data_IF_548644416862
#
_entry.id   IF_548644416862
#
_cell.length_a   1.000
_cell.length_b   1.000
_cell.length_c   1.000
_cell.angle_alpha   90.00
_cell.angle_beta   90.00
_cell.angle_gamma   90.00
#
_symmetry.space_group_name_H-M   'P 1'
#
loop_
_entity.id
_entity.type
_entity.pdbx_description
1 polymer ?
#
# COMPACT_ATOMS: atom_id res chain seq x y z
N UNK A 1 34.98 3.89 43.11
CA UNK A 1 33.50 3.04 42.71
C UNK A 1 34.18 1.78 41.43
N UNK A 2 34.12 0.56 41.73
CA UNK A 2 34.68 -0.20 41.50
C UNK A 2 34.47 -0.77 40.05
N UNK A 3 34.96 -1.56 39.19
CA UNK A 3 35.11 -1.82 37.35
C UNK A 3 33.62 -2.98 37.36
N UNK A 4 33.20 -3.54 37.95
CA UNK A 4 31.97 -3.97 38.45
C UNK A 4 30.85 -3.29 38.11
N UNK A 5 30.68 -1.57 38.79
CA UNK A 5 29.58 -1.22 38.62
C UNK A 5 29.25 -0.13 37.41
N UNK A 6 30.32 -0.57 36.88
CA UNK A 6 30.49 0.48 35.58
C UNK A 6 30.70 -0.54 34.53
N UNK A 7 30.29 -1.76 34.33
CA UNK A 7 29.85 -2.86 33.50
C UNK A 7 28.31 -3.07 33.72
N UNK A 8 27.96 -3.04 35.09
CA UNK A 8 26.45 -3.05 35.05
C UNK A 8 25.56 -2.02 34.46
N UNK A 9 26.35 -0.89 34.77
CA UNK A 9 25.58 0.45 34.31
C UNK A 9 25.33 0.61 32.58
N UNK A 10 26.57 -0.31 31.96
CA UNK A 10 26.93 -0.07 30.66
C UNK A 10 26.18 -0.67 30.28
N UNK A 11 25.80 -2.20 30.35
CA UNK A 11 24.64 -2.96 30.20
C UNK A 11 23.05 -2.45 30.28
N UNK A 12 22.65 -1.92 31.37
CA UNK A 12 21.18 -1.78 31.23
C UNK A 12 21.37 -0.37 30.72
N UNK A 13 22.15 0.27 29.99
CA UNK A 13 22.02 1.21 28.87
C UNK A 13 21.72 0.76 27.54
N UNK A 14 22.62 -0.12 27.21
CA UNK A 14 21.89 -0.98 25.79
C UNK A 14 20.87 -1.40 25.88
N UNK A 15 20.36 -2.55 27.20
CA UNK A 15 18.77 -2.75 27.00
C UNK A 15 17.95 -2.04 27.23
N UNK A 16 18.08 -0.76 27.56
CA UNK A 16 16.78 0.69 27.67
C UNK A 16 17.42 1.20 25.93
N UNK A 17 18.39 1.08 25.56
CA UNK A 17 18.20 1.59 24.02
C UNK A 17 17.42 0.54 22.49
N UNK A 18 17.42 -0.80 23.78
CA UNK A 18 17.11 -1.85 22.52
C UNK A 18 15.53 -1.64 22.65
N UNK A 19 14.97 -1.67 23.99
CA UNK A 19 14.00 -1.70 24.14
C UNK A 19 12.64 -0.64 23.49
N UNK A 20 13.46 0.95 23.51
CA UNK A 20 13.03 1.86 22.53
C UNK A 20 12.49 2.10 21.26
N UNK A 21 13.58 0.89 20.50
CA UNK A 21 13.51 0.71 19.12
C UNK A 21 12.15 -0.12 18.83
N UNK A 22 11.84 -0.98 19.26
CA UNK A 22 10.89 -2.05 19.51
C UNK A 22 9.36 -1.33 19.75
N UNK A 23 9.40 -0.48 19.97
CA UNK A 23 7.92 0.60 19.92
C UNK A 23 7.77 1.48 19.04
N UNK A 24 8.46 1.56 17.97
CA UNK A 24 8.68 2.71 17.30
C UNK A 24 8.33 1.78 15.50
N UNK A 25 8.43 0.90 15.68
CA UNK A 25 8.16 -0.46 14.49
C UNK A 25 6.64 -0.71 14.31
N UNK A 26 6.11 -1.17 15.33
CA UNK A 26 4.53 -1.86 15.43
C UNK A 26 3.17 -1.27 14.29
N UNK A 27 3.65 0.21 14.27
CA UNK A 27 2.75 1.06 13.57
C UNK A 27 3.01 0.62 12.03
N UNK A 28 4.35 0.60 11.54
CA UNK A 28 4.28 0.46 9.90
C UNK A 28 4.61 -0.84 9.53
N UNK A 29 4.66 -2.20 10.37
CA UNK A 29 4.36 -3.61 10.42
C UNK A 29 2.77 -3.64 10.21
N UNK A 30 2.24 -3.16 10.53
CA UNK A 30 0.63 -4.22 10.85
C UNK A 30 0.47 -4.56 9.08
N UNK A 31 1.05 -3.81 7.88
CA UNK A 31 0.60 -3.55 6.45
C UNK A 31 1.23 -4.72 6.11
N UNK A 32 2.52 -4.72 6.21
CA UNK A 32 3.26 -5.85 5.53
C UNK A 32 2.89 -7.70 5.61
N UNK A 33 2.08 -8.11 6.05
CA UNK A 33 2.02 -9.30 6.95
C UNK A 33 0.92 -10.28 6.09
N UNK A 34 -0.23 -9.21 5.79
CA UNK A 34 -1.17 -9.60 4.86
C UNK A 34 -0.79 -10.56 3.37
N UNK A 35 -1.07 -11.22 2.88
CA UNK A 35 -0.54 -11.78 1.53
C UNK A 35 -1.90 -11.19 0.57
N UNK A 36 -1.04 -10.69 -0.61
CA UNK A 36 -2.28 -9.82 -1.42
C UNK A 36 -3.71 -10.62 -1.72
N UNK A 37 -4.55 -10.51 -2.01
CA UNK A 37 -5.42 -11.01 -2.81
C UNK A 37 -5.39 -11.25 -4.14
N UNK A 38 -4.79 -10.28 -4.58
CA UNK A 38 -4.29 -10.15 -6.47
C UNK A 38 -3.06 -9.32 -6.16
N UNK A 39 -2.17 -9.51 -6.95
CA UNK A 39 -0.53 -9.08 -7.41
C UNK A 39 -0.46 -8.77 -8.80
N UNK A 40 0.31 -7.87 -9.63
CA UNK A 40 0.68 -8.12 -10.35
C UNK A 40 1.65 -6.11 -10.76
N UNK A 41 2.78 -7.16 -11.40
CA UNK A 41 4.28 -6.37 -11.38
C UNK A 41 4.39 -6.31 -13.04
N UNK A 42 4.78 -4.79 -13.43
CA UNK A 42 5.01 -4.90 -14.71
C UNK A 42 6.10 -4.03 -14.93
N UNK A 43 6.84 -3.61 -16.12
CA UNK A 43 7.93 -2.87 -16.51
C UNK A 43 6.64 -0.71 -16.37
N UNK A 44 7.36 0.10 -15.84
CA UNK A 44 7.22 1.00 -16.07
C UNK A 44 6.64 2.27 -17.35
N UNK A 45 7.91 1.05 -18.50
CA UNK A 45 7.95 1.65 -19.80
C UNK A 45 7.16 1.17 -20.73
N UNK A 46 6.32 0.06 -19.91
CA UNK A 46 5.19 -0.72 -20.92
C UNK A 46 3.57 -0.04 -20.17
N UNK A 47 4.16 1.08 -21.39
CA UNK A 47 2.81 2.19 -21.48
C UNK A 47 1.26 1.70 -21.78
N UNK A 48 0.90 0.69 -21.62
CA UNK A 48 -0.47 0.35 -21.58
C UNK A 48 -1.87 0.10 -20.37
N UNK A 49 -2.72 0.13 -20.48
CA UNK A 49 -3.19 -0.05 -19.24
C UNK A 49 -3.25 -1.93 -18.92
N UNK A 50 -2.85 -2.21 -17.58
CA UNK A 50 -2.32 -3.55 -16.99
C UNK A 50 -3.83 -3.49 -15.95
N UNK A 51 -3.74 -5.19 -16.02
CA UNK A 51 -4.83 -5.80 -15.24
C UNK A 51 -4.49 -7.12 -15.06
N UNK A 52 -5.17 -7.36 -13.49
CA UNK A 52 -5.41 -8.84 -13.45
C UNK A 52 -5.93 -9.60 -12.75
N UNK A 53 -6.42 -10.64 -12.61
CA UNK A 53 -7.67 -10.85 -11.88
C UNK A 53 -8.09 -11.85 -11.34
N UNK A 54 -8.52 -12.41 -10.03
CA UNK A 54 -8.86 -13.97 -9.43
C UNK A 54 -10.14 -13.66 -9.09
N UNK A 55 -10.95 -14.64 -8.99
CA UNK A 55 -12.13 -15.15 -8.62
C UNK A 55 -11.87 -15.71 -7.18
N UNK A 56 -12.74 -15.42 -6.41
CA UNK A 56 -12.96 -15.42 -4.95
C UNK A 56 -14.00 -16.26 -4.89
N UNK A 57 -13.83 -17.11 -3.60
CA UNK A 57 -14.82 -18.56 -3.83
C UNK A 57 -16.12 -18.28 -3.30
N UNK A 58 -16.35 -16.76 -3.10
CA UNK A 58 -17.63 -16.45 -3.05
C UNK A 58 -18.47 -16.11 -4.90
N UNK A 59 -17.41 -16.37 -5.61
CA UNK A 59 -17.56 -16.52 -6.83
C UNK A 59 -17.51 -14.66 -7.40
N UNK A 60 -17.33 -14.03 -6.68
CA UNK A 60 -17.15 -12.52 -7.01
C UNK A 60 -15.60 -12.27 -7.56
N UNK A 61 -15.15 -11.13 -8.34
CA UNK A 61 -13.96 -10.94 -8.69
C UNK A 61 -13.45 -9.95 -8.21
N UNK A 62 -12.15 -10.48 -7.94
CA UNK A 62 -11.29 -9.25 -7.42
C UNK A 62 -10.30 -9.19 -8.71
N UNK A 63 -9.52 -7.55 -8.23
CA UNK A 63 -9.04 -7.37 -9.64
C UNK A 63 -8.22 -6.27 -9.57
N UNK A 64 -7.15 -5.98 -9.95
CA UNK A 64 -6.51 -4.82 -9.87
C UNK A 64 -6.14 -4.33 -10.93
N UNK A 65 -5.81 -3.09 -11.52
CA UNK A 65 -5.76 -2.23 -12.83
C UNK A 65 -4.35 -1.05 -12.66
N UNK A 66 -3.68 -0.79 -13.05
CA UNK A 66 -3.23 0.31 -13.32
C UNK A 66 -2.87 0.74 -14.91
N UNK A 67 -3.89 1.91 -15.13
CA UNK A 67 -3.77 2.85 -16.03
C UNK A 67 -2.90 3.86 -16.43
N UNK A 68 -1.93 4.16 -17.40
CA UNK A 68 -1.16 5.55 -17.78
C UNK A 68 -1.84 6.47 -17.97
N UNK A 69 -2.16 7.73 -17.41
CA UNK A 69 -2.67 8.60 -18.05
C UNK A 69 -2.11 9.58 -18.62
N UNK A 70 -0.92 10.18 -18.40
CA UNK A 70 -0.37 10.98 -18.82
C UNK A 70 1.35 9.89 -18.99
N UNK A 71 1.89 9.84 -20.09
CA UNK A 71 2.93 9.54 -21.05
C UNK A 71 4.06 10.46 -20.29
N UNK A 72 4.81 10.93 -19.30
CA UNK A 72 5.79 11.59 -19.41
C UNK A 72 7.58 10.83 -19.59
N UNK A 73 8.67 11.26 -19.34
CA UNK A 73 9.71 9.99 -19.53
C UNK A 73 9.66 8.53 -18.81
N UNK A 74 10.66 8.13 -19.14
CA UNK A 74 10.87 6.70 -18.42
C UNK A 74 11.23 7.09 -16.71
N UNK A 75 10.80 6.51 -16.10
CA UNK A 75 10.30 6.56 -14.45
C UNK A 75 9.88 8.16 -14.34
N UNK A 76 8.78 8.59 -15.11
CA UNK A 76 8.23 9.61 -14.62
C UNK A 76 6.58 9.23 -15.19
N UNK A 77 5.28 10.44 -14.82
CA UNK A 77 4.12 9.84 -15.14
C UNK A 77 3.33 9.53 -14.86
N UNK A 78 1.64 9.71 -15.12
CA UNK A 78 0.42 9.96 -14.10
C UNK A 78 -0.32 8.43 -14.26
N UNK A 79 -0.47 7.90 -12.96
CA UNK A 79 -0.79 6.53 -13.19
C UNK A 79 -2.04 6.51 -12.48
N UNK A 80 -3.12 5.67 -12.83
CA UNK A 80 -4.68 5.24 -12.31
C UNK A 80 -4.41 4.32 -11.92
N UNK A 81 -4.50 4.14 -10.33
CA UNK A 81 -4.80 2.69 -9.78
C UNK A 81 -5.93 2.44 -9.25
N UNK A 82 -6.36 1.43 -9.47
CA UNK A 82 -7.35 0.62 -9.53
C UNK A 82 -7.55 -0.63 -8.46
N UNK A 83 -8.18 -1.20 -7.51
CA UNK A 83 -8.76 -2.32 -6.43
C UNK A 83 -9.56 -2.13 -6.63
N UNK A 84 -10.57 -3.91 -7.14
CA UNK A 84 -11.49 -4.27 -6.85
C UNK A 84 -12.24 -5.91 -5.80
N UNK A 85 -12.72 -5.44 -4.96
CA UNK A 85 -12.69 -7.08 -4.36
C UNK A 85 -14.69 -7.56 -4.45
N UNK A 86 -15.06 -7.16 -5.69
CA UNK A 86 -16.41 -7.44 -6.01
C UNK A 86 -17.45 -6.69 -5.77
N UNK A 87 -17.31 -6.18 -4.46
CA UNK A 87 -18.22 -4.96 -3.65
C UNK A 87 -17.97 -3.98 -3.37
N UNK A 88 -16.41 -3.23 -3.19
CA UNK A 88 -16.10 -2.03 -3.18
C UNK A 88 -15.10 -2.18 -4.53
N UNK A 89 -14.51 -0.51 -5.02
CA UNK A 89 -13.86 -0.75 -5.77
C UNK A 89 -13.89 1.20 -5.38
N UNK A 90 -11.96 0.80 -5.49
CA UNK A 90 -11.53 2.01 -4.52
C UNK A 90 -10.05 2.29 -6.25
N UNK A 91 -10.61 4.08 -6.42
CA UNK A 91 -8.97 4.15 -7.29
C UNK A 91 -8.74 5.67 -6.73
N UNK A 92 -7.57 5.60 -7.16
CA UNK A 92 -6.79 7.10 -6.83
C UNK A 92 -5.24 7.38 -7.80
N UNK A 93 -4.88 8.67 -7.77
CA UNK A 93 -4.15 8.71 -8.64
C UNK A 93 -2.79 9.02 -8.10
N UNK A 94 -1.41 8.47 -9.30
CA UNK A 94 -0.15 8.74 -8.66
C UNK A 94 0.69 9.52 -9.58
N UNK A 95 1.31 10.81 -9.27
CA UNK A 95 2.59 11.51 -10.47
C UNK A 95 3.44 10.83 -9.56
N UNK A 96 4.22 10.15 -10.91
CA UNK A 96 5.94 9.73 -10.39
C UNK A 96 6.92 10.98 -11.70
N UNK A 97 7.49 10.98 -10.65
CA UNK A 97 9.08 12.31 -10.81
C UNK A 97 10.19 10.80 -11.09
N UNK A 98 11.04 11.41 -11.82
CA UNK A 98 12.63 11.12 -11.76
C UNK A 98 13.47 11.62 -10.66
N UNK A 99 13.95 10.81 -10.06
CA UNK A 99 15.10 11.16 -8.64
C UNK A 99 16.23 10.68 -8.84
N UNK A 100 17.46 10.56 -9.82
CA UNK A 100 18.40 10.48 -10.28
C UNK A 100 17.89 9.09 -10.90
N UNK A 101 18.28 8.33 -10.14
CA UNK A 101 18.40 6.64 -10.89
C UNK A 101 16.64 6.29 -10.48
N UNK A 102 16.39 6.72 -9.49
CA UNK A 102 15.38 6.12 -8.93
C UNK A 102 13.79 7.01 -9.26
N UNK A 103 12.92 6.44 -8.89
CA UNK A 103 11.71 7.10 -8.83
C UNK A 103 10.99 7.50 -7.30
N UNK A 104 10.10 8.74 -7.51
CA UNK A 104 9.84 9.47 -6.12
C UNK A 104 8.12 9.56 -6.75
N UNK A 105 7.40 9.52 -5.62
CA UNK A 105 5.65 9.50 -5.71
C UNK A 105 6.15 11.48 -5.32
N UNK A 106 5.53 12.19 -6.43
CA UNK A 106 5.34 13.31 -6.55
C UNK A 106 4.39 14.10 -5.71
N UNK A 107 3.20 13.51 -6.17
CA UNK A 107 2.05 13.34 -5.60
C UNK A 107 0.67 12.74 -5.83
N UNK A 108 -0.16 12.90 -4.67
CA UNK A 108 -1.10 11.84 -5.29
C UNK A 108 -2.60 12.15 -5.14
N UNK A 109 -3.74 11.87 -5.71
CA UNK A 109 -5.07 12.49 -5.17
C UNK A 109 -5.64 11.49 -6.01
N UNK A 110 -7.72 12.34 -6.05
CA UNK A 110 -8.60 11.55 -6.61
C UNK A 110 -9.08 10.49 -5.83
N UNK A 111 -9.19 10.14 -4.53
CA UNK A 111 -9.64 8.74 -3.82
C UNK A 111 -11.30 8.66 -3.90
N UNK A 112 -11.60 7.87 -4.81
CA UNK A 112 -12.73 7.63 -5.26
C UNK A 112 -13.22 6.01 -4.39
N UNK A 113 -14.25 6.23 -4.05
CA UNK A 113 -14.65 4.38 -3.80
C UNK A 113 -16.10 4.85 -3.80
N UNK A 114 -16.39 3.30 -5.09
CA UNK A 114 -17.58 3.06 -5.36
C UNK A 114 -18.01 1.62 -5.17
N UNK A 115 -19.47 1.40 -5.12
CA UNK A 115 -19.35 -0.25 -5.00
C UNK A 115 -21.31 -0.51 -3.84
N UNK A 116 -21.32 -1.95 -3.56
CA UNK A 116 -22.38 -2.59 -2.90
C UNK A 116 -21.93 -2.43 -1.49
N UNK A 117 -22.02 -1.06 -0.95
CA UNK A 117 -21.32 -1.50 0.85
C UNK A 117 -22.29 -0.65 1.04
N UNK A 118 -22.45 -0.79 2.36
CA UNK A 118 -23.12 0.02 3.56
C UNK A 118 -22.57 1.33 3.64
N UNK A 119 -21.51 1.23 3.33
CA UNK A 119 -20.63 2.52 4.24
C UNK A 119 -19.27 2.10 4.28
N UNK A 120 -18.51 3.30 4.48
CA UNK A 120 -16.61 3.42 4.62
C UNK A 120 -16.35 4.67 5.67
N UNK A 121 -15.54 4.06 5.92
CA UNK A 121 -14.69 5.19 6.87
C UNK A 121 -13.17 5.49 6.66
N UNK A 122 -12.26 6.26 7.21
CA UNK A 122 -11.26 6.08 6.98
C UNK A 122 -10.55 6.30 6.03
N UNK A 123 -11.44 6.60 4.88
CA UNK A 123 -10.95 6.50 3.44
C UNK A 123 -9.52 7.50 3.79
N UNK A 124 -8.14 7.15 2.99
CA UNK A 124 -7.50 8.23 2.82
C UNK A 124 -6.23 7.45 1.47
N UNK A 125 -5.44 8.20 1.21
CA UNK A 125 -4.53 7.68 0.55
C UNK A 125 -3.15 8.40 1.42
N UNK A 126 -2.47 7.12 1.74
CA UNK A 126 -1.59 7.01 2.57
C UNK A 126 0.02 6.67 1.38
N UNK A 127 0.89 7.96 1.38
CA UNK A 127 2.17 7.63 0.90
C UNK A 127 2.99 6.91 1.98
N UNK A 128 3.47 6.12 1.86
CA UNK A 128 4.25 4.64 2.89
C UNK A 128 5.38 5.39 2.55
N UNK A 129 6.10 5.36 1.48
CA UNK A 129 7.75 6.06 1.57
C UNK A 129 7.14 6.96 -0.14
N UNK A 130 8.12 8.25 -0.12
CA UNK A 130 7.65 8.70 -0.89
C UNK A 130 8.55 8.75 -2.30
N UNK A 131 10.03 7.99 -1.93
CA UNK A 131 11.14 8.15 -2.92
C UNK A 131 11.52 6.33 -2.99
N UNK A 132 12.03 5.90 -3.63
CA UNK A 132 12.88 4.33 -4.17
C UNK A 132 14.16 4.53 -3.45
N UNK A 133 14.97 3.94 -3.28
CA UNK A 133 16.05 3.22 -2.72
C UNK A 133 16.66 2.39 -3.51
N UNK A 134 18.18 1.34 -3.64
CA UNK A 134 18.33 0.35 -4.27
C UNK A 134 18.00 -0.96 -3.28
N UNK A 135 17.12 -0.33 -2.44
CA UNK A 135 16.52 -1.86 -1.06
C UNK A 135 15.18 -1.53 -0.93
N UNK A 136 14.41 -0.63 -1.15
CA UNK A 136 13.21 -0.31 -0.78
C UNK A 136 12.70 0.61 -1.90
N UNK A 137 11.24 -0.02 -2.14
CA UNK A 137 10.64 0.68 -3.17
C UNK A 137 9.59 1.83 -2.54
N UNK A 138 9.33 2.92 -3.11
CA UNK A 138 8.84 4.17 -3.31
C UNK A 138 7.28 3.72 -3.28
N UNK A 139 6.38 3.67 -2.16
CA UNK A 139 5.21 2.99 -2.03
C UNK A 139 4.20 3.98 -1.45
N UNK A 140 2.75 4.00 -2.15
CA UNK A 140 1.82 4.70 -1.83
C UNK A 140 0.47 3.24 -1.77
N UNK A 141 -0.84 3.50 -1.03
CA UNK A 141 -1.41 2.78 -0.69
C UNK A 141 -2.79 3.76 -0.38
N UNK A 142 -4.02 2.82 -1.16
CA UNK A 142 -5.14 3.38 -0.86
C UNK A 142 -6.09 2.84 0.14
N UNK A 143 -6.22 3.40 1.03
CA UNK A 143 -6.90 2.52 2.46
C UNK A 143 -8.51 3.26 2.60
N UNK A 144 -9.20 1.86 3.12
CA UNK A 144 -10.66 2.16 3.70
C UNK A 144 -11.01 1.11 4.46
N UNK A 145 -11.71 1.65 5.20
CA UNK A 145 -12.90 0.51 6.11
C UNK A 145 -13.83 0.52 5.69
N UNK A 146 -14.08 -1.23 4.96
CA UNK A 146 -15.50 -1.10 4.28
C UNK A 146 -16.35 -1.62 5.33
N UNK A 147 -18.05 -1.37 5.55
CA UNK A 147 -19.07 -2.02 5.83
C UNK A 147 -20.18 -2.94 5.22
N UNK A 148 -20.09 -3.93 5.41
CA UNK A 148 -21.02 -4.95 4.35
C UNK A 148 -22.62 -5.36 4.78
N UNK A 149 -23.34 -5.58 4.36
CA UNK A 149 -24.55 -6.40 5.23
C UNK A 149 -23.79 -8.28 4.41
N UNK A 150 -24.16 -8.72 5.88
CA UNK A 150 -24.28 -10.58 5.64
C UNK A 150 -24.82 -11.32 5.03
N UNK A 151 -26.27 -10.41 5.64
CA UNK A 151 -27.65 -11.23 5.05
C UNK A 151 -28.89 -10.07 5.33
N UNK A 152 -29.87 -10.27 4.42
CA UNK A 152 -31.30 -9.62 4.44
C UNK A 152 -31.51 -9.54 5.92
N UNK A 153 -31.10 -10.46 6.90
CA UNK A 153 -31.95 -10.37 8.49
C UNK A 153 -30.61 -9.35 9.35
N UNK A 154 -29.78 -8.49 8.64
CA UNK A 154 -29.00 -7.50 9.66
C UNK A 154 -27.98 -7.68 10.20
N UNK A 155 -27.08 -8.65 9.55
CA UNK A 155 -25.77 -8.57 9.97
C UNK A 155 -24.74 -7.44 9.71
N UNK A 156 -24.00 -6.84 10.23
CA UNK A 156 -23.08 -5.88 9.49
C UNK A 156 -21.58 -6.53 9.57
N UNK A 157 -20.84 -6.75 8.88
CA UNK A 157 -19.21 -6.79 9.23
C UNK A 157 -18.51 -5.37 8.50
N UNK A 158 -17.63 -5.51 8.98
CA UNK A 158 -16.21 -4.47 8.66
C UNK A 158 -14.93 -5.08 7.92
N UNK A 159 -14.30 -5.03 7.11
CA UNK A 159 -13.21 -5.04 6.81
C UNK A 159 -11.98 -4.15 6.48
N UNK A 160 -10.98 -3.75 6.96
CA UNK A 160 -9.85 -3.34 6.32
C UNK A 160 -9.81 -3.44 4.91
N UNK A 161 -9.08 -2.96 4.00
CA UNK A 161 -8.69 -3.17 2.48
C UNK A 161 -8.27 -2.35 2.04
N UNK A 162 -7.54 -2.39 0.73
CA UNK A 162 -7.12 -1.09 -0.30
C UNK A 162 -6.26 -1.92 -1.37
N UNK A 163 -6.10 -0.98 -1.84
CA UNK A 163 -4.62 -0.94 -3.33
C UNK A 163 -3.37 -0.59 -3.46
N UNK A 164 -2.53 -0.84 -3.25
CA UNK A 164 -1.36 -0.76 -2.67
C UNK A 164 -0.18 -0.57 -4.26
N UNK A 165 0.23 0.31 -4.81
CA UNK A 165 1.33 0.61 -5.71
C UNK A 165 2.57 0.58 -5.19
N UNK A 166 3.30 -0.13 -5.04
CA UNK A 166 4.78 -0.18 -5.13
C UNK A 166 5.80 0.05 -6.55
N UNK A 167 6.79 0.77 -5.79
CA UNK A 167 7.72 1.29 -7.40
C UNK A 167 8.98 0.59 -6.96
N UNK A 168 9.85 0.08 -7.58
CA UNK A 168 10.65 -0.41 -7.58
C UNK A 168 11.78 -0.78 -8.57
N UNK A 169 13.12 -0.36 -9.14
CA UNK A 169 13.74 -0.89 -10.12
C UNK A 169 13.12 -0.51 -11.28
N UNK A 170 12.45 0.14 -11.71
CA UNK A 170 11.67 0.56 -13.15
C UNK A 170 10.61 -0.50 -13.24
N UNK A 171 10.16 -1.44 -11.93
CA UNK A 171 8.57 -1.58 -12.12
C UNK A 171 8.09 -1.19 -11.21
N UNK A 172 6.21 -1.52 -11.61
CA UNK A 172 5.61 -1.06 -10.49
C UNK A 172 4.38 -2.21 -10.30
N UNK A 173 4.18 -2.69 -8.64
CA UNK A 173 3.94 -3.38 -8.47
C UNK A 173 2.16 -2.89 -7.62
N UNK A 174 1.44 -3.85 -8.60
CA UNK A 174 -0.30 -3.18 -7.81
C UNK A 174 -0.71 -4.52 -6.90
N UNK A 175 -1.36 -4.10 -5.95
CA UNK A 175 -1.64 -5.14 -4.79
C UNK A 175 -2.90 -4.76 -4.31
N UNK A 176 -3.81 -5.50 -4.28
CA UNK A 176 -4.77 -5.80 -3.83
C UNK A 176 -5.58 -6.39 -2.02
N UNK A 177 -5.64 -5.92 -1.25
CA UNK A 177 -5.44 -6.68 0.27
C UNK A 177 -6.62 -6.14 1.18
#
# INVERSE_FOLDING_TARGET
>A
MTLKKRLISLCMAVVLIFSLSAVCASAAQEVATKQPTVSMSFDLNDRVKHEESVKLPDGSIAKITAEPINTGRALSGVWKITGTNGLATMEYWIELEKAGLYTKIKRTWGLAITGIMTSYEDAKINVVRQMESPVLPAIVEGYAKFTYFDNPVVTLWTKSGGVRASISGNQITTELY
#
